data_IF_207500269640
#
_entry.id   IF_207500269640
#
_cell.length_a   1.000
_cell.length_b   1.000
_cell.length_c   1.000
_cell.angle_alpha   90.00
_cell.angle_beta   90.00
_cell.angle_gamma   90.00
#
_symmetry.space_group_name_H-M   'P 1'
#
loop_
_entity.id
_entity.type
_entity.pdbx_description
1 polymer ?
#
# COMPACT_ATOMS: atom_id res chain seq x y z
N UNK A 1 4.19 4.54 -6.50
CA UNK A 1 3.61 3.47 -7.37
C UNK A 1 4.24 2.00 -7.15
N UNK A 2 2.90 0.95 -7.41
CA UNK A 2 3.91 -0.20 -6.82
C UNK A 2 4.71 -1.19 -8.01
N UNK A 3 5.53 -1.58 -7.39
CA UNK A 3 6.87 -2.23 -8.11
C UNK A 3 5.92 -3.76 -7.94
N UNK A 4 6.15 -4.31 -9.21
CA UNK A 4 5.70 -5.53 -9.59
C UNK A 4 6.65 -6.26 -10.41
N UNK A 5 7.24 -7.53 -9.78
CA UNK A 5 7.64 -8.86 -10.57
C UNK A 5 7.10 -10.06 -11.17
N UNK A 6 7.05 -9.96 -12.23
CA UNK A 6 6.13 -11.34 -13.15
C UNK A 6 6.97 -12.55 -13.23
N UNK A 7 6.60 -13.22 -12.94
CA UNK A 7 7.36 -14.65 -13.03
C UNK A 7 6.55 -15.25 -13.61
N UNK A 8 7.14 -16.04 -14.92
CA UNK A 8 6.07 -17.07 -15.70
C UNK A 8 6.82 -17.16 -16.92
N UNK A 9 6.86 -18.77 -17.44
CA UNK A 9 7.94 -19.29 -18.14
C UNK A 9 6.93 -18.88 -20.05
N UNK A 10 5.65 -18.76 -19.87
CA UNK A 10 5.15 -18.15 -21.00
C UNK A 10 5.55 -16.76 -21.48
N UNK A 11 6.29 -16.44 -22.46
CA UNK A 11 6.63 -15.73 -22.83
C UNK A 11 5.73 -14.19 -22.86
N UNK A 12 4.53 -14.94 -23.94
CA UNK A 12 3.49 -14.34 -24.36
C UNK A 12 2.55 -13.58 -23.18
N UNK A 13 2.70 -14.13 -21.99
CA UNK A 13 1.27 -14.44 -21.11
C UNK A 13 2.28 -12.98 -20.10
N UNK A 14 3.56 -13.37 -20.28
CA UNK A 14 4.82 -12.28 -19.61
C UNK A 14 4.83 -10.68 -19.94
N UNK A 15 4.67 -10.62 -21.31
CA UNK A 15 4.37 -10.02 -22.39
C UNK A 15 3.21 -8.87 -21.77
N UNK A 16 2.17 -9.39 -22.18
CA UNK A 16 0.80 -9.22 -22.34
C UNK A 16 0.95 -8.23 -20.86
N UNK A 17 0.75 -9.25 -19.44
CA UNK A 17 0.73 -8.94 -18.33
C UNK A 17 1.51 -7.76 -18.04
N UNK A 18 2.98 -7.34 -17.73
CA UNK A 18 4.15 -6.09 -18.03
C UNK A 18 3.08 -4.91 -18.77
N UNK A 19 2.78 -5.29 -19.80
CA UNK A 19 2.53 -4.17 -20.95
C UNK A 19 1.45 -3.43 -20.25
N UNK A 20 0.14 -4.22 -19.49
CA UNK A 20 -1.12 -3.92 -18.54
C UNK A 20 -0.82 -3.09 -17.58
N UNK A 21 0.39 -4.03 -16.76
CA UNK A 21 0.70 -3.20 -15.71
C UNK A 21 1.30 -2.15 -15.79
N UNK A 22 2.13 -1.80 -16.99
CA UNK A 22 2.74 -0.43 -17.61
C UNK A 22 1.71 0.70 -17.64
N UNK A 23 0.72 0.44 -18.46
CA UNK A 23 -0.05 1.49 -18.42
C UNK A 23 -1.03 1.46 -17.24
N UNK A 24 -1.40 1.33 -16.75
CA UNK A 24 -1.89 1.16 -15.35
C UNK A 24 -0.66 1.87 -14.45
N UNK A 25 0.38 2.45 -14.94
CA UNK A 25 1.63 2.88 -13.97
C UNK A 25 2.59 2.74 -13.11
N UNK A 26 2.29 0.96 -13.02
CA UNK A 26 3.23 0.36 -11.92
C UNK A 26 4.50 -0.22 -13.04
N UNK A 27 5.65 -0.13 -11.89
CA UNK A 27 6.92 -0.68 -12.36
C UNK A 27 7.22 -1.85 -12.28
N UNK A 28 6.61 -2.56 -13.83
CA UNK A 28 6.71 -3.98 -13.84
C UNK A 28 7.96 -4.59 -14.14
N UNK A 29 8.82 -5.74 -14.07
CA UNK A 29 10.09 -6.39 -13.96
C UNK A 29 9.16 -7.54 -14.65
N UNK A 30 9.79 -8.45 -15.43
CA UNK A 30 9.50 -9.76 -15.84
C UNK A 30 10.76 -10.73 -15.40
N UNK A 31 10.17 -12.08 -15.51
CA UNK A 31 11.52 -13.43 -15.63
C UNK A 31 10.98 -14.60 -15.83
N UNK A 32 11.78 -15.08 -16.26
CA UNK A 32 11.29 -16.65 -17.31
C UNK A 32 10.78 -17.87 -16.35
N UNK A 33 11.62 -17.67 -15.00
CA UNK A 33 11.49 -18.49 -13.94
C UNK A 33 12.22 -18.21 -12.52
N UNK A 34 11.57 -19.09 -11.73
CA UNK A 34 12.38 -18.72 -10.40
C UNK A 34 13.61 -18.71 -9.79
N UNK A 35 14.47 -19.21 -10.37
CA UNK A 35 15.65 -19.17 -10.33
C UNK A 35 16.02 -17.16 -10.57
N UNK A 36 15.53 -16.82 -11.97
CA UNK A 36 15.57 -15.22 -12.65
C UNK A 36 15.05 -13.90 -11.75
N UNK A 37 13.77 -14.79 -11.24
CA UNK A 37 13.08 -13.98 -10.04
C UNK A 37 13.43 -13.70 -8.96
N UNK A 38 14.25 -14.59 -8.24
CA UNK A 38 15.01 -14.33 -7.32
C UNK A 38 16.19 -13.61 -7.13
N UNK A 39 16.89 -13.78 -8.13
CA UNK A 39 17.97 -12.50 -8.59
C UNK A 39 17.19 -11.35 -8.79
N UNK A 40 16.09 -11.11 -9.32
CA UNK A 40 15.43 -9.72 -9.13
C UNK A 40 15.33 -9.46 -7.72
N UNK A 41 14.32 -9.82 -6.99
CA UNK A 41 14.56 -9.69 -6.17
C UNK A 41 15.37 -9.26 -4.91
N UNK A 42 17.10 -9.72 -5.34
CA UNK A 42 17.83 -9.66 -4.41
C UNK A 42 18.47 -7.67 -5.03
N UNK A 43 17.91 -8.01 -6.30
CA UNK A 43 18.65 -6.32 -6.69
C UNK A 43 17.89 -5.12 -6.42
N UNK A 44 16.35 -5.46 -6.02
CA UNK A 44 15.33 -5.07 -6.60
C UNK A 44 13.95 -4.82 -5.63
N UNK A 45 13.58 -4.14 -5.01
CA UNK A 45 12.61 -3.99 -4.14
C UNK A 45 11.04 -3.98 -4.88
N UNK A 46 10.70 -5.38 -4.93
CA UNK A 46 8.95 -5.20 -5.08
C UNK A 46 7.97 -5.21 -4.35
N UNK A 47 6.79 -4.68 -4.31
CA UNK A 47 5.25 -4.65 -3.41
C UNK A 47 4.55 -5.75 -3.78
N UNK A 48 4.62 -6.76 -4.84
CA UNK A 48 3.95 -7.57 -5.45
C UNK A 48 4.92 -8.31 -6.40
N UNK A 49 4.48 -10.35 -6.20
CA UNK A 49 5.95 -10.76 -7.41
C UNK A 49 4.05 -12.14 -7.70
N UNK A 50 4.11 -11.70 -8.80
CA UNK A 50 3.00 -12.45 -9.69
C UNK A 50 3.92 -13.96 -10.12
N UNK A 51 3.57 -15.17 -9.25
CA UNK A 51 4.43 -16.56 -9.58
C UNK A 51 3.44 -17.37 -9.88
N UNK A 52 4.29 -17.81 -11.64
CA UNK A 52 3.27 -19.03 -12.08
C UNK A 52 3.66 -20.00 -11.06
N UNK A 53 2.64 -21.65 -11.50
CA UNK A 53 3.01 -22.59 -10.50
C UNK A 53 3.98 -23.50 -11.42
N UNK A 54 3.74 -23.49 -12.47
CA UNK A 54 4.36 -24.98 -13.24
C UNK A 54 5.44 -24.02 -14.22
N UNK A 55 6.54 -23.98 -13.51
CA UNK A 55 8.25 -23.56 -14.12
C UNK A 55 8.87 -24.63 -14.53
N UNK A 56 9.95 -24.35 -15.39
CA UNK A 56 11.16 -25.45 -15.33
C UNK A 56 11.83 -25.34 -14.12
N UNK A 57 12.63 -26.62 -13.70
CA UNK A 57 13.56 -26.25 -13.21
C UNK A 57 13.13 -26.38 -11.40
N UNK A 58 12.26 -25.45 -11.21
CA UNK A 58 11.48 -25.12 -9.80
C UNK A 58 9.83 -24.53 -9.95
N UNK A 59 9.16 -25.62 -9.34
CA UNK A 59 7.96 -25.15 -9.42
C UNK A 59 7.49 -23.96 -8.25
N UNK A 60 6.60 -22.94 -8.96
CA UNK A 60 6.23 -21.84 -8.36
C UNK A 60 5.98 -22.12 -6.63
N UNK A 61 4.60 -23.08 -6.35
CA UNK A 61 4.90 -23.13 -4.75
C UNK A 61 5.84 -23.23 -3.85
N UNK A 62 7.02 -24.60 -4.77
CA UNK A 62 7.92 -24.43 -3.79
C UNK A 62 9.25 -23.29 -3.85
N UNK A 63 8.93 -22.45 -4.38
CA UNK A 63 10.10 -21.11 -4.57
C UNK A 63 8.83 -19.67 -3.48
N UNK A 64 7.96 -19.75 -3.30
CA UNK A 64 7.11 -18.99 -2.18
C UNK A 64 8.03 -18.90 -0.86
N UNK A 65 8.64 -19.68 0.22
CA UNK A 65 9.59 -19.71 1.40
C UNK A 65 10.90 -19.16 0.95
N UNK A 66 11.44 -19.13 -0.48
CA UNK A 66 12.36 -18.38 -0.87
C UNK A 66 12.32 -17.00 -1.39
N UNK A 67 11.49 -16.61 -2.01
CA UNK A 67 10.84 -15.43 -2.47
C UNK A 67 10.52 -14.49 -0.78
N UNK A 68 9.37 -15.13 -0.14
CA UNK A 68 9.45 -14.26 1.29
C UNK A 68 11.17 -14.15 1.61
N UNK A 69 11.73 -15.43 2.14
CA UNK A 69 12.76 -15.46 2.52
C UNK A 69 13.58 -14.13 2.08
N UNK A 70 13.70 -13.76 0.37
CA UNK A 70 13.88 -12.59 0.02
C UNK A 70 14.08 -11.43 0.01
N UNK A 71 12.35 -11.09 -0.33
CA UNK A 71 12.00 -9.72 0.50
C UNK A 71 10.29 -10.05 1.46
N UNK A 72 10.25 -10.21 2.45
CA UNK A 72 9.57 -10.45 3.55
C UNK A 72 8.04 -9.64 3.24
N UNK A 73 8.50 -8.60 2.60
CA UNK A 73 7.33 -7.81 2.40
C UNK A 73 6.54 -7.21 1.26
N UNK A 74 7.19 -8.20 0.30
CA UNK A 74 6.66 -8.14 -1.03
C UNK A 74 5.54 -9.49 -1.21
N UNK A 75 4.27 -9.40 -1.96
CA UNK A 75 3.44 -10.19 -1.43
C UNK A 75 3.17 -10.71 -2.57
N UNK A 76 3.33 -12.38 -2.50
CA UNK A 76 2.99 -13.36 -3.78
C UNK A 76 1.70 -13.47 -3.94
N UNK A 77 1.44 -13.29 -5.37
CA UNK A 77 0.23 -14.09 -5.97
C UNK A 77 0.40 -15.42 -6.62
N UNK A 78 -0.36 -16.12 -6.78
CA UNK A 78 0.32 -17.15 -7.38
C UNK A 78 -0.94 -17.37 -9.25
N UNK A 79 -0.20 -17.83 -9.95
CA UNK A 79 -1.26 -17.78 -11.14
C UNK A 79 -1.05 -19.41 -11.46
N UNK A 80 -1.85 -19.45 -11.71
CA UNK A 80 -1.59 -21.47 -12.14
C UNK A 80 -3.12 -21.72 -12.97
N UNK A 81 -2.48 -22.68 -14.27
CA UNK A 81 -4.08 -23.35 -15.14
C UNK A 81 -4.55 -24.79 -14.40
N UNK A 82 -3.31 -24.71 -12.98
CA UNK A 82 -4.14 -26.76 -12.09
C UNK A 82 -4.44 -25.52 -11.43
N UNK A 83 -5.60 -25.41 -10.93
CA UNK A 83 -6.11 -24.88 -9.40
C UNK A 83 -7.14 -25.95 -9.28
N UNK A 84 -6.63 -27.20 -7.99
CA UNK A 84 -7.19 -28.20 -7.26
C UNK A 84 -7.41 -27.08 -5.98
N UNK A 85 -8.21 -27.45 -5.06
CA UNK A 85 -8.65 -26.93 -3.87
C UNK A 85 -7.32 -27.35 -2.94
N UNK A 86 -6.25 -28.47 -3.34
CA UNK A 86 -5.28 -28.78 -2.51
C UNK A 86 -3.77 -27.92 -2.49
N UNK A 87 -3.83 -27.95 -4.08
CA UNK A 87 -2.83 -26.31 -4.55
C UNK A 87 -2.73 -25.31 -3.73
N UNK A 88 -4.31 -24.51 -3.88
CA UNK A 88 -4.47 -23.97 -3.66
C UNK A 88 -4.11 -23.24 -1.78
N UNK A 89 -4.16 -24.34 -0.96
CA UNK A 89 -4.71 -24.47 0.36
C UNK A 89 -2.83 -24.81 0.75
N UNK A 90 -2.06 -25.37 0.06
CA UNK A 90 -0.65 -25.53 0.11
C UNK A 90 0.02 -23.94 -0.52
N UNK A 91 -0.34 -23.50 -1.31
CA UNK A 91 0.06 -21.84 -1.58
C UNK A 91 -0.18 -21.26 -0.43
N UNK A 92 -1.11 -20.97 -0.01
CA UNK A 92 -1.44 -20.27 1.33
C UNK A 92 -0.79 -20.90 2.54
N UNK A 93 -0.83 -21.56 2.38
CA UNK A 93 0.11 -22.47 3.83
C UNK A 93 1.12 -22.14 3.79
N UNK A 94 2.10 -21.83 2.36
CA UNK A 94 3.67 -21.40 2.10
C UNK A 94 3.51 -20.05 2.08
N UNK A 95 2.69 -19.41 2.37
CA UNK A 95 2.53 -17.60 2.42
C UNK A 95 2.19 -16.55 1.03
N UNK A 96 1.46 -17.34 0.19
CA UNK A 96 1.14 -16.49 -0.16
C UNK A 96 -0.24 -15.98 -0.10
N UNK A 97 -0.09 -14.50 -1.02
CA UNK A 97 -0.99 -13.34 -0.62
C UNK A 97 -2.75 -13.72 -1.11
N UNK A 98 -2.75 -14.79 -2.20
CA UNK A 98 -3.64 -14.83 -3.07
C UNK A 98 -3.72 -15.83 -4.00
N UNK A 99 -4.02 -16.35 -4.44
CA UNK A 99 -4.00 -17.41 -6.01
C UNK A 99 -5.58 -16.75 -7.20
N UNK A 100 -4.57 -16.84 -8.33
CA UNK A 100 -5.60 -16.51 -9.31
C UNK A 100 -5.32 -17.90 -10.62
N UNK A 101 -6.34 -18.33 -11.25
CA UNK A 101 -6.31 -19.69 -12.00
C UNK A 101 -6.56 -18.74 -14.08
N UNK A 102 -5.73 -19.26 -14.53
CA UNK A 102 -5.40 -19.20 -15.47
C UNK A 102 -6.49 -19.84 -16.52
N UNK A 103 -7.41 -19.62 -17.19
CA UNK A 103 -7.37 -17.66 -17.80
C UNK A 103 -7.61 -17.00 -16.68
N UNK A 104 -7.09 -15.99 -16.71
CA UNK A 104 -8.08 -14.84 -16.15
C UNK A 104 -7.98 -13.38 -16.91
N UNK A 105 -9.30 -12.93 -16.30
CA UNK A 105 -9.45 -11.36 -16.89
C UNK A 105 -8.53 -10.22 -16.38
N UNK A 106 -7.58 -9.47 -17.21
CA UNK A 106 -6.91 -8.98 -16.98
C UNK A 106 -7.86 -7.79 -15.25
N UNK A 107 -8.73 -7.62 -15.52
CA UNK A 107 -9.70 -6.75 -14.52
C UNK A 107 -9.67 -7.70 -13.11
N UNK A 108 -9.38 -8.97 -12.92
CA UNK A 108 -9.49 -9.84 -11.84
C UNK A 108 -8.17 -9.42 -11.16
N UNK A 109 -7.05 -9.84 -12.51
CA UNK A 109 -5.74 -9.53 -12.32
C UNK A 109 -5.76 -8.24 -10.93
N UNK A 110 -6.50 -7.06 -12.02
CA UNK A 110 -6.11 -5.79 -11.29
C UNK A 110 -6.57 -5.50 -10.08
N UNK A 111 -8.35 -6.19 -9.42
CA UNK A 111 -8.27 -5.78 -8.43
C UNK A 111 -7.96 -6.53 -7.32
N UNK A 112 -7.52 -7.44 -7.55
CA UNK A 112 -6.32 -8.36 -6.36
C UNK A 112 -5.27 -7.76 -6.30
N UNK A 113 -4.12 -6.98 -7.27
CA UNK A 113 -3.11 -6.20 -7.28
C UNK A 113 -4.01 -5.32 -5.86
N UNK A 114 -4.52 -4.33 -6.57
CA UNK A 114 -5.06 -3.02 -6.04
C UNK A 114 -5.39 -3.48 -4.38
N UNK A 115 -6.51 -4.19 -4.19
CA UNK A 115 -6.73 -4.77 -2.78
C UNK A 115 -5.58 -5.50 -1.98
N UNK A 116 -4.29 -6.21 -2.68
CA UNK A 116 -3.29 -6.34 -1.47
C UNK A 116 -2.01 -5.31 -1.45
N UNK A 117 -2.54 -4.24 -2.13
CA UNK A 117 -1.70 -3.16 -1.83
C UNK A 117 -2.22 -2.76 -0.71
N UNK A 118 -3.52 -2.53 -1.00
CA UNK A 118 -4.20 -1.33 0.13
C UNK A 118 -4.36 -1.72 1.42
N UNK A 119 -4.95 -3.22 1.70
CA UNK A 119 -4.34 -3.91 3.10
C UNK A 119 -2.82 -4.11 3.63
N UNK A 120 -1.79 -4.18 2.48
CA UNK A 120 -0.78 -3.42 2.83
C UNK A 120 -0.45 -2.43 3.42
N UNK A 121 -0.92 -1.75 2.65
CA UNK A 121 -0.22 0.12 2.73
C UNK A 121 -1.44 -0.24 4.70
N UNK A 122 -2.40 -0.72 4.78
CA UNK A 122 -2.98 -0.27 5.91
C UNK A 122 -2.35 -1.14 7.38
N UNK A 123 -1.67 -2.52 6.81
CA UNK A 123 -0.78 -2.71 8.13
C UNK A 123 -0.10 -2.04 8.47
N UNK A 124 1.46 -1.56 7.50
CA UNK A 124 2.53 -0.80 8.02
C UNK A 124 1.75 0.29 8.29
N UNK A 125 0.80 0.89 8.21
CA UNK A 125 -0.08 2.24 8.97
C UNK A 125 -0.57 2.01 10.35
N UNK A 126 -0.72 0.48 10.65
CA UNK A 126 -1.59 0.25 12.28
C UNK A 126 -0.35 -0.24 12.60
N UNK A 127 0.88 -0.49 12.14
CA UNK A 127 1.97 -1.37 12.87
C UNK A 127 2.52 -0.14 13.65
N UNK A 128 3.08 0.71 12.74
CA UNK A 128 3.79 1.89 13.24
C UNK A 128 2.81 3.25 14.03
N UNK A 129 1.22 3.24 14.30
CA UNK A 129 0.82 3.79 14.76
C UNK A 129 0.40 3.28 16.45
N UNK A 130 -0.11 3.89 17.30
CA UNK A 130 -0.89 3.77 18.07
C UNK A 130 -2.29 4.24 18.11
N UNK A 131 -2.93 3.15 17.89
CA UNK A 131 -4.37 3.24 16.79
C UNK A 131 -5.78 3.63 17.87
N UNK A 132 -4.93 3.80 19.35
CA UNK A 132 -6.16 4.17 20.41
C UNK A 132 -5.67 6.03 20.12
N UNK A 133 -4.83 6.56 19.61
CA UNK A 133 -4.51 7.98 19.95
C UNK A 133 -5.06 8.48 18.54
N UNK A 134 -4.52 7.70 17.42
CA UNK A 134 -5.06 7.96 15.71
C UNK A 134 -6.06 8.41 16.22
N UNK A 135 -7.36 7.45 16.35
CA UNK A 135 -8.53 7.15 16.38
C UNK A 135 -9.24 8.26 17.59
N UNK A 136 -8.86 8.57 18.64
CA UNK A 136 -8.90 9.36 19.71
C UNK A 136 -8.75 10.84 18.97
N UNK A 137 -7.96 11.09 18.34
CA UNK A 137 -7.59 12.13 17.76
C UNK A 137 -8.24 12.64 16.63
N UNK A 138 -8.42 11.62 15.53
CA UNK A 138 -9.66 11.80 14.20
C UNK A 138 -10.87 11.57 14.22
N UNK A 139 -11.56 11.33 15.51
CA UNK A 139 -12.51 11.23 16.09
C UNK A 139 -13.45 12.53 15.54
N UNK A 140 -12.55 13.34 16.13
CA UNK A 140 -12.93 14.89 15.64
C UNK A 140 -13.35 15.80 14.14
N UNK A 141 -14.13 16.26 13.71
CA UNK A 141 -14.23 16.59 12.26
C UNK A 141 -13.56 17.87 12.06
N UNK A 142 -13.32 19.07 12.94
CA UNK A 142 -12.29 19.64 13.19
C UNK A 142 -10.72 20.08 12.63
N UNK A 143 -10.52 18.42 14.19
CA UNK A 143 -8.89 18.19 13.58
C UNK A 143 -8.80 17.60 12.40
N UNK A 144 -9.59 16.74 11.46
CA UNK A 144 -9.18 16.22 10.57
C UNK A 144 -9.63 17.14 9.28
N UNK A 145 -10.50 18.30 9.36
CA UNK A 145 -10.43 19.22 8.52
C UNK A 145 -9.40 20.16 8.45
N UNK A 146 -8.56 20.60 10.21
CA UNK A 146 -7.31 21.32 10.19
C UNK A 146 -6.27 20.70 9.20
N UNK A 147 -5.80 19.20 9.37
CA UNK A 147 -5.04 18.43 9.13
C UNK A 147 -5.28 18.18 7.45
N UNK A 148 -5.90 18.23 6.96
CA UNK A 148 -6.11 17.84 5.50
C UNK A 148 -6.29 19.55 5.01
N UNK A 149 -6.67 20.28 5.22
CA UNK A 149 -6.33 21.95 4.73
C UNK A 149 -4.74 22.14 4.77
N UNK A 150 -4.03 21.79 5.87
CA UNK A 150 -2.39 22.17 6.13
C UNK A 150 -1.63 21.33 4.72
N UNK A 151 -2.14 19.57 4.61
CA UNK A 151 -1.76 19.35 3.56
C UNK A 151 -1.70 19.87 2.29
N UNK A 152 -2.85 20.00 1.80
CA UNK A 152 -3.87 20.51 0.52
C UNK A 152 -2.51 21.90 0.01
N UNK A 153 -2.37 22.86 1.34
CA UNK A 153 -1.99 23.95 0.90
C UNK A 153 -0.76 24.24 1.40
N UNK A 154 0.56 22.70 1.73
CA UNK A 154 1.57 22.31 2.39
C UNK A 154 1.82 22.93 3.86
N UNK A 155 1.74 24.34 4.10
CA UNK A 155 1.64 25.19 5.16
C UNK A 155 1.07 25.82 5.11
N UNK A 156 0.72 26.40 6.83
CA UNK A 156 -0.91 27.45 7.14
C UNK A 156 -0.09 28.06 8.22
N UNK A 157 -0.34 29.61 8.53
CA UNK A 157 -0.38 30.05 9.51
C UNK A 157 -1.76 30.11 10.11
N UNK A 158 -1.56 30.53 11.54
CA UNK A 158 -3.00 30.50 12.58
C UNK A 158 -3.93 30.75 12.33
N UNK A 159 -3.77 32.23 11.63
CA UNK A 159 -5.18 33.19 11.26
C UNK A 159 -5.62 32.55 9.92
N UNK A 160 -4.87 32.13 8.97
CA UNK A 160 -5.04 31.25 7.84
C UNK A 160 -6.29 30.39 8.31
N UNK A 161 -5.76 29.29 8.92
CA UNK A 161 -6.55 28.44 9.31
C UNK A 161 -8.28 28.51 10.08
N UNK A 162 -7.33 29.67 11.09
CA UNK A 162 -8.90 30.10 11.81
C UNK A 162 -9.74 30.44 10.66
N UNK A 163 -9.32 31.86 9.75
CA UNK A 163 -10.34 32.09 8.69
C UNK A 163 -10.66 31.27 7.81
N UNK A 164 -9.85 30.08 7.18
CA UNK A 164 -10.69 29.34 6.52
C UNK A 164 -11.28 28.22 7.36
N UNK A 165 -11.47 27.90 8.33
CA UNK A 165 -12.38 27.17 9.43
C UNK A 165 -13.92 28.09 9.51
N UNK A 166 -13.75 29.22 9.89
CA UNK A 166 -14.62 30.22 9.60
C UNK A 166 -15.32 30.24 11.11
N UNK A 167 -14.35 29.51 12.18
CA UNK A 167 -14.61 30.20 13.48
C UNK A 167 -14.38 31.19 14.44
N UNK A 168 -15.17 31.94 14.65
CA UNK A 168 -14.67 32.80 15.57
C UNK A 168 -13.67 32.85 16.92
N UNK A 169 -14.02 31.73 17.46
CA UNK A 169 -13.80 31.15 18.42
C UNK A 169 -11.79 30.76 18.20
N UNK A 170 -11.21 31.87 18.56
CA UNK A 170 -9.45 31.38 18.49
C UNK A 170 -9.41 30.15 19.50
N UNK A 171 -9.93 30.65 20.68
CA UNK A 171 -9.32 29.61 21.87
C UNK A 171 -10.06 27.90 21.08
N UNK A 172 -10.77 28.08 20.70
CA UNK A 172 -11.05 26.42 20.13
C UNK A 172 -10.41 25.91 18.78
N UNK A 173 -9.81 26.91 18.24
CA UNK A 173 -8.99 26.10 16.71
C UNK A 173 -7.77 26.04 17.88
N UNK A 174 -7.48 26.78 18.71
CA UNK A 174 -5.90 26.68 19.42
C UNK A 174 -5.68 25.11 20.08
N UNK A 175 -7.19 25.06 20.70
CA UNK A 175 -6.78 23.63 21.02
C UNK A 175 -6.98 22.40 20.56
N UNK A 176 -7.71 22.65 18.81
CA UNK A 176 -7.45 21.82 18.48
C UNK A 176 -5.87 21.57 17.89
N UNK A 177 -5.48 22.56 17.24
CA UNK A 177 -4.25 22.69 17.09
C UNK A 177 -2.94 22.13 17.99
N UNK A 178 -3.46 22.60 19.34
CA UNK A 178 -2.68 21.69 20.16
C UNK A 178 -2.48 20.50 20.57
N UNK A 179 -3.79 19.64 20.50
CA UNK A 179 -3.89 18.29 20.32
C UNK A 179 -3.73 17.66 19.34
N UNK A 180 -3.24 18.02 17.93
CA UNK A 180 -2.76 17.59 16.45
C UNK A 180 -1.19 17.76 17.14
N UNK A 181 -0.83 18.71 17.45
CA UNK A 181 0.82 18.92 17.93
C UNK A 181 1.22 18.33 19.00
N UNK A 182 0.32 17.78 19.97
CA UNK A 182 1.00 16.97 21.03
C UNK A 182 1.09 15.46 20.23
N UNK A 183 0.18 15.19 19.15
CA UNK A 183 -0.29 13.60 18.67
C UNK A 183 0.93 13.71 18.04
N UNK A 184 1.84 14.26 17.76
CA UNK A 184 3.04 15.01 16.42
C UNK A 184 2.55 14.84 15.45
N UNK A 185 0.84 15.16 15.00
CA UNK A 185 0.39 15.02 13.66
C UNK A 185 0.51 16.00 12.61
N UNK A 186 1.21 17.43 13.31
CA UNK A 186 1.39 18.30 12.67
C UNK A 186 3.03 19.31 13.50
N UNK A 187 3.29 20.07 12.87
CA UNK A 187 4.44 20.79 13.65
C UNK A 187 4.41 22.44 13.16
N UNK A 188 5.54 23.10 13.85
CA UNK A 188 5.51 24.52 13.40
C UNK A 188 7.09 24.72 12.75
N UNK A 189 6.92 25.29 11.61
CA UNK A 189 7.95 25.66 10.94
C UNK A 189 8.58 27.00 11.23
N UNK A 190 10.40 26.77 10.74
CA UNK A 190 10.96 28.57 10.97
C UNK A 190 10.10 30.02 10.91
N UNK A 191 8.48 29.75 10.57
CA UNK A 191 7.75 30.90 10.33
C UNK A 191 6.96 30.52 11.05
N UNK A 192 6.77 29.78 11.82
CA UNK A 192 5.79 29.41 12.57
C UNK A 192 4.36 29.15 12.13
N UNK A 193 4.14 28.73 10.99
CA UNK A 193 3.34 28.12 9.71
C UNK A 193 3.53 26.62 10.59
N UNK A 194 1.97 25.92 9.99
CA UNK A 194 1.89 24.63 10.51
C UNK A 194 2.02 23.86 9.68
N UNK A 195 2.71 22.77 9.49
CA UNK A 195 2.91 21.71 8.22
C UNK A 195 2.45 20.22 8.99
N UNK A 196 2.26 19.31 8.06
CA UNK A 196 1.84 18.26 8.46
C UNK A 196 3.22 17.44 8.75
N UNK A 197 3.49 16.67 9.64
CA UNK A 197 4.86 15.64 9.82
C UNK A 197 4.55 14.47 9.13
N UNK A 198 5.80 13.71 8.90
CA UNK A 198 5.66 12.29 8.65
C UNK A 198 4.71 11.29 9.45
N UNK A 199 4.40 11.46 10.45
CA UNK A 199 3.35 10.63 11.39
C UNK A 199 2.08 11.25 10.68
N UNK A 200 2.22 12.46 10.38
CA UNK A 200 0.41 13.66 9.93
C UNK A 200 0.14 12.52 8.57
N UNK A 201 1.30 12.36 7.55
CA UNK A 201 1.25 12.17 6.49
C UNK A 201 0.70 10.51 6.37
N UNK A 202 1.14 9.52 7.45
CA UNK A 202 0.61 8.22 7.47
C UNK A 202 -0.84 8.22 8.26
N UNK A 203 -1.18 8.92 8.72
CA UNK A 203 -2.33 8.88 9.51
C UNK A 203 -3.50 9.82 8.08
N UNK A 204 -2.98 10.51 7.57
CA UNK A 204 -4.02 11.30 6.21
C UNK A 204 -4.16 9.62 5.26
N UNK A 205 -3.21 8.88 4.93
CA UNK A 205 -3.14 7.70 4.32
C UNK A 205 -4.30 6.96 5.00
N UNK A 206 -3.91 6.69 6.16
CA UNK A 206 -5.27 5.62 6.82
C UNK A 206 -6.75 5.83 6.56
N UNK A 207 -6.70 6.99 6.46
CA UNK A 207 -8.13 8.08 6.68
C UNK A 207 -8.66 7.75 5.25
N UNK A 208 -7.67 8.09 4.51
CA UNK A 208 -8.07 8.02 2.62
C UNK A 208 -8.92 6.74 2.53
N UNK A 209 -8.01 5.79 2.88
CA UNK A 209 -8.20 4.29 2.70
C UNK A 209 -10.01 4.43 3.74
N UNK A 210 -10.12 4.39 4.78
CA UNK A 210 -11.05 4.29 5.53
C UNK A 210 -12.29 5.12 4.66
N UNK A 211 -11.83 6.40 3.87
CA UNK A 211 -13.05 6.94 3.67
C UNK A 211 -13.31 6.36 2.03
N UNK A 212 -12.48 5.47 1.82
CA UNK A 212 -13.02 5.01 -0.04
C UNK A 212 -13.23 3.91 0.54
N UNK A 213 -13.28 3.02 1.38
CA UNK A 213 -14.18 1.74 1.66
C UNK A 213 -15.38 2.06 1.99
N UNK A 214 -15.57 3.39 2.56
CA UNK A 214 -16.70 3.81 3.28
C UNK A 214 -18.20 4.31 1.76
N UNK A 215 -17.45 4.40 1.32
CA UNK A 215 -18.46 4.96 -0.34
C UNK A 215 -19.22 3.84 -1.28
#
# INVERSE_FOLDING_TARGET
MPRVLVVDDDTELRETITEVMQKEGMHTVSSPNAEEGLKQLQQNNFDIVLLDVIMPKMNGIDAIPLFIKAQPKAKIIIMTAYSTVDTAVEAMKKGAADYLTKPFKITELMITIRRIVEEQRFKDCAEEMDIDCALSTMANPIRRQIIHMIEQNQSMRFMEITRTLGIEDHTKVNFHLKVLKESEYICQDGDKAYIVTDKGNKILSCLSIIENNLK
#
